data_IF_053347082060
#
_entry.id   IF_053347082060
#
_cell.length_a   1.000
_cell.length_b   1.000
_cell.length_c   1.000
_cell.angle_alpha   90.00
_cell.angle_beta   90.00
_cell.angle_gamma   90.00
#
_symmetry.space_group_name_H-M   'P 1'
#
loop_
_entity.id
_entity.type
_entity.pdbx_description
1 polymer ?
#
# COMPACT_ATOMS: atom_id res chain seq x y z
N UNK A 1 -16.64 -40.74 -4.71
CA UNK A 1 -15.03 -40.72 -4.98
C UNK A 1 -14.63 -40.81 -5.99
N UNK A 2 -15.33 -41.58 -7.18
CA UNK A 2 -14.95 -42.24 -8.64
C UNK A 2 -14.99 -40.35 -9.25
N UNK A 3 -16.31 -39.42 -9.46
CA UNK A 3 -16.07 -38.10 -10.22
C UNK A 3 -15.12 -37.64 -9.85
N UNK A 4 -14.26 -37.32 -8.66
CA UNK A 4 -13.09 -36.57 -8.41
C UNK A 4 -11.93 -37.19 -8.59
N UNK A 5 -11.75 -38.69 -9.00
CA UNK A 5 -10.76 -38.71 -9.81
C UNK A 5 -10.98 -38.75 -10.90
N UNK A 6 -12.05 -38.89 -11.46
CA UNK A 6 -12.46 -38.46 -13.44
C UNK A 6 -11.82 -37.50 -13.37
N UNK A 7 -12.50 -35.88 -12.84
CA UNK A 7 -12.20 -34.60 -12.71
C UNK A 7 -10.88 -34.39 -12.90
N UNK A 8 -9.59 -34.69 -11.69
CA UNK A 8 -8.08 -35.07 -12.02
C UNK A 8 -8.12 -35.23 -13.02
N UNK A 9 -8.03 -36.48 -13.59
CA UNK A 9 -7.96 -37.09 -15.05
C UNK A 9 -7.50 -36.37 -15.64
N UNK A 10 -9.09 -35.48 -15.80
CA UNK A 10 -9.17 -34.63 -16.89
C UNK A 10 -8.70 -33.61 -17.14
N UNK A 11 -8.18 -32.70 -15.79
CA UNK A 11 -7.65 -31.95 -15.77
C UNK A 11 -5.71 -32.24 -15.82
N UNK A 12 -5.31 -33.19 -15.25
CA UNK A 12 -3.89 -33.62 -15.97
C UNK A 12 -3.46 -34.28 -17.26
N UNK A 13 -4.57 -34.29 -17.94
CA UNK A 13 -4.70 -34.97 -19.37
C UNK A 13 -4.97 -33.39 -20.37
N UNK A 14 -5.34 -32.52 -19.68
CA UNK A 14 -5.52 -31.31 -20.30
C UNK A 14 -4.04 -30.51 -20.18
N UNK A 15 -3.50 -30.72 -19.07
CA UNK A 15 -2.23 -29.98 -18.77
C UNK A 15 -0.78 -30.80 -19.49
N UNK A 16 -1.38 -32.29 -19.85
CA UNK A 16 0.20 -32.98 -20.14
C UNK A 16 -0.32 -32.95 -21.96
N UNK A 17 -1.34 -32.41 -22.45
CA UNK A 17 -1.76 -32.22 -23.63
C UNK A 17 -1.60 -30.97 -23.79
N UNK A 18 -1.15 -29.91 -23.46
CA UNK A 18 -0.75 -28.69 -23.60
C UNK A 18 -1.68 -27.35 -23.58
N UNK A 19 -3.58 -27.90 -23.31
CA UNK A 19 -4.70 -27.30 -23.11
C UNK A 19 -4.26 -26.62 -22.06
N UNK A 20 -4.77 -24.65 -22.96
CA UNK A 20 -4.82 -23.91 -21.87
C UNK A 20 -3.38 -23.16 -21.17
N UNK A 21 -3.47 -22.05 -20.15
CA UNK A 21 -2.35 -21.31 -20.26
C UNK A 21 -1.32 -22.15 -19.16
N UNK A 22 -1.94 -23.16 -18.45
CA UNK A 22 -0.99 -23.85 -18.07
C UNK A 22 -0.41 -25.31 -18.47
N UNK A 23 -1.09 -25.74 -19.38
CA UNK A 23 -0.49 -26.57 -20.12
C UNK A 23 0.53 -26.22 -21.66
N UNK A 24 0.11 -25.00 -22.04
CA UNK A 24 0.82 -24.06 -22.55
C UNK A 24 2.51 -24.26 -21.98
N UNK A 25 2.79 -23.44 -20.72
CA UNK A 25 3.35 -23.59 -19.77
C UNK A 25 4.34 -24.42 -19.70
N UNK A 26 4.11 -25.78 -19.42
CA UNK A 26 4.78 -27.10 -19.74
C UNK A 26 4.86 -27.58 -20.98
N UNK A 27 4.13 -27.37 -21.68
CA UNK A 27 4.74 -27.94 -23.16
C UNK A 27 5.47 -27.20 -24.22
N UNK A 28 5.54 -26.07 -24.14
CA UNK A 28 5.99 -25.19 -25.04
C UNK A 28 7.19 -25.08 -25.23
N UNK A 29 8.20 -25.35 -25.77
CA UNK A 29 9.17 -24.30 -25.70
C UNK A 29 9.60 -23.08 -26.16
N UNK A 30 8.98 -22.59 -26.82
CA UNK A 30 8.78 -20.93 -27.08
C UNK A 30 8.13 -20.03 -25.66
N UNK A 31 7.13 -20.61 -24.86
CA UNK A 31 6.80 -20.37 -23.65
C UNK A 31 7.81 -20.09 -22.41
N UNK A 32 8.74 -21.40 -22.50
CA UNK A 32 9.85 -22.09 -21.63
C UNK A 32 10.79 -20.86 -22.07
N UNK A 33 11.37 -20.85 -23.35
CA UNK A 33 12.18 -20.08 -23.63
C UNK A 33 12.33 -18.61 -23.15
N UNK A 34 11.05 -17.81 -23.91
CA UNK A 34 10.69 -16.75 -23.29
C UNK A 34 10.51 -16.48 -21.76
N UNK A 35 10.19 -17.52 -21.19
CA UNK A 35 10.49 -17.38 -19.45
C UNK A 35 12.02 -17.29 -19.11
N UNK A 36 12.87 -18.24 -19.73
CA UNK A 36 14.20 -18.34 -19.76
C UNK A 36 14.33 -17.03 -20.04
N UNK A 37 14.37 -16.10 -20.67
CA UNK A 37 14.99 -14.76 -21.45
C UNK A 37 14.41 -13.72 -21.06
N UNK A 38 13.26 -13.64 -20.30
CA UNK A 38 12.57 -12.71 -19.39
C UNK A 38 13.51 -12.95 -17.80
N UNK A 39 13.60 -14.19 -17.33
CA UNK A 39 14.39 -14.37 -16.43
C UNK A 39 15.93 -13.92 -16.43
N UNK A 40 16.56 -14.05 -18.08
CA UNK A 40 18.16 -13.85 -18.00
C UNK A 40 18.00 -11.81 -18.11
N UNK A 41 17.10 -11.90 -18.87
CA UNK A 41 17.16 -9.98 -19.26
C UNK A 41 16.73 -9.20 -17.67
N UNK A 42 15.78 -10.06 -16.74
CA UNK A 42 15.67 -9.67 -15.16
C UNK A 42 17.00 -9.40 -14.58
N UNK A 43 17.51 -10.74 -14.85
CA UNK A 43 19.32 -10.88 -14.30
C UNK A 43 20.10 -9.67 -14.45
N UNK A 44 19.93 -9.45 -15.90
CA UNK A 44 20.47 -8.15 -16.46
C UNK A 44 20.50 -7.07 -16.11
N UNK A 45 19.14 -7.06 -15.93
CA UNK A 45 18.53 -5.43 -15.08
C UNK A 45 19.14 -5.55 -13.23
N UNK A 46 19.06 -6.69 -12.81
CA UNK A 46 19.69 -6.95 -11.35
C UNK A 46 21.08 -6.09 -11.46
N UNK A 47 21.91 -7.06 -12.76
CA UNK A 47 22.99 -7.40 -12.19
C UNK A 47 24.09 -5.76 -13.06
N UNK A 48 22.92 -4.79 -13.95
CA UNK A 48 23.34 -3.47 -14.15
C UNK A 48 23.00 -2.49 -12.54
N UNK A 49 22.25 -2.97 -11.77
CA UNK A 49 21.97 -2.67 -11.00
C UNK A 49 23.02 -3.16 -9.73
N UNK A 50 24.04 -3.66 -10.00
CA UNK A 50 24.98 -4.28 -9.14
C UNK A 50 26.06 -2.84 -8.10
N UNK A 51 25.77 -2.73 -7.06
CA UNK A 51 25.74 -2.17 -5.91
C UNK A 51 24.34 -1.15 -5.28
N UNK A 52 24.00 -1.24 -6.21
CA UNK A 52 22.31 -0.73 -5.57
C UNK A 52 21.39 -1.74 -4.65
N UNK A 53 21.19 -1.70 -3.59
CA UNK A 53 20.07 -2.51 -2.76
C UNK A 53 19.40 -2.15 -3.01
N UNK A 54 18.10 -2.84 -3.66
CA UNK A 54 16.73 -2.74 -3.72
C UNK A 54 15.79 -3.50 -2.99
N UNK A 55 14.85 -2.68 -2.41
CA UNK A 55 14.04 -3.98 -1.36
C UNK A 55 12.14 -3.81 -1.42
N UNK A 56 11.63 -4.46 -1.63
CA UNK A 56 10.18 -4.36 -2.20
C UNK A 56 9.51 -4.99 -0.74
N UNK A 57 9.05 -4.17 -0.37
CA UNK A 57 7.63 -4.28 0.59
C UNK A 57 6.26 -4.19 0.10
N UNK A 58 5.64 -4.95 0.76
CA UNK A 58 3.96 -5.04 1.31
C UNK A 58 3.69 -4.69 2.36
N UNK A 59 2.22 -3.91 2.23
CA UNK A 59 1.74 -3.26 3.94
C UNK A 59 0.43 -3.61 3.79
N UNK A 60 -0.28 -4.28 4.70
CA UNK A 60 -1.56 -4.27 4.69
C UNK A 60 -2.03 -2.98 5.93
N UNK A 61 -2.62 -2.03 5.82
CA UNK A 61 -3.02 -1.56 6.95
C UNK A 61 -4.87 -1.38 7.09
N UNK A 62 -5.34 -1.55 8.01
CA UNK A 62 -6.78 -1.46 9.20
C UNK A 62 -6.59 0.03 9.81
N UNK A 63 -7.48 1.61 8.98
CA UNK A 63 -7.86 2.53 10.06
C UNK A 63 -9.01 2.14 10.54
N UNK A 64 -9.55 2.93 11.66
CA UNK A 64 -10.50 3.28 12.22
C UNK A 64 -10.28 4.93 12.95
N UNK A 65 -11.52 5.84 12.83
CA UNK A 65 -11.55 6.66 13.08
C UNK A 65 -11.89 7.26 14.66
N UNK A 66 -12.07 8.43 15.09
CA UNK A 66 -12.76 9.06 16.09
C UNK A 66 -14.29 9.25 15.98
N UNK A 67 -15.25 9.67 16.67
CA UNK A 67 -16.77 10.22 16.75
C UNK A 67 -16.20 11.55 15.92
N UNK A 68 -16.34 12.10 14.90
CA UNK A 68 -16.42 13.14 14.63
C UNK A 68 -17.77 14.32 14.97
N UNK A 69 -17.24 15.54 15.37
CA UNK A 69 -18.17 16.22 16.12
C UNK A 69 -19.08 17.07 15.14
N UNK A 70 -18.44 16.75 13.92
CA UNK A 70 -19.63 17.46 12.25
C UNK A 70 -20.12 16.23 11.72
N UNK A 71 -21.10 16.35 11.42
CA UNK A 71 -22.18 15.78 10.98
C UNK A 71 -21.81 15.50 9.65
N UNK A 72 -20.90 16.38 9.28
CA UNK A 72 -20.30 16.32 7.41
C UNK A 72 -19.24 15.48 7.19
N UNK A 73 -18.49 14.80 8.58
CA UNK A 73 -17.57 13.87 8.47
C UNK A 73 -18.42 12.03 8.73
N UNK A 74 -19.18 12.40 8.46
CA UNK A 74 -20.03 10.72 7.95
C UNK A 74 -20.66 10.89 7.02
N UNK A 75 -20.27 11.26 5.93
CA UNK A 75 -21.02 11.22 4.44
C UNK A 75 -19.88 10.81 3.53
N UNK A 76 -19.23 9.32 3.19
CA UNK A 76 -18.76 8.47 2.45
C UNK A 76 -17.09 8.15 3.05
N UNK A 77 -17.12 8.50 4.59
CA UNK A 77 -15.61 8.14 5.18
C UNK A 77 -15.99 6.77 5.70
N UNK A 78 -15.46 5.97 5.40
CA UNK A 78 -15.39 4.53 6.13
C UNK A 78 -14.95 4.22 6.84
N UNK A 79 -13.68 5.02 7.22
CA UNK A 79 -13.19 4.88 8.91
C UNK A 79 -14.10 5.43 10.19
N UNK A 80 -14.68 6.58 9.69
CA UNK A 80 -15.57 7.22 10.99
C UNK A 80 -16.97 6.37 11.68
N UNK A 81 -17.13 6.27 12.44
CA UNK A 81 -18.04 5.75 12.98
C UNK A 81 -19.84 6.24 12.34
N UNK A 82 -20.46 5.48 12.63
CA UNK A 82 -21.78 5.96 12.11
C UNK A 82 -22.55 6.86 13.29
N UNK A 83 -23.67 8.08 12.44
CA UNK A 83 -24.45 8.50 13.52
C UNK A 83 -24.81 8.42 14.73
N UNK A 84 -25.14 7.17 14.63
CA UNK A 84 -26.02 6.03 15.82
C UNK A 84 -24.96 5.54 16.58
N UNK A 85 -23.48 5.87 16.94
CA UNK A 85 -23.00 4.94 17.47
C UNK A 85 -22.51 3.76 16.83
N UNK A 86 -21.06 3.42 16.91
CA UNK A 86 -20.16 2.26 15.92
C UNK A 86 -18.85 2.47 15.90
N UNK A 87 -18.39 1.67 14.86
CA UNK A 87 -16.80 1.13 14.61
C UNK A 87 -17.18 1.25 13.11
N UNK A 88 -16.30 2.21 12.91
CA UNK A 88 -15.83 2.54 11.32
C UNK A 88 -14.55 1.92 10.85
N UNK A 89 -14.17 1.16 9.81
CA UNK A 89 -13.11 1.08 9.65
C UNK A 89 -13.02 0.97 7.93
N UNK A 90 -11.50 1.07 7.64
CA UNK A 90 -11.35 1.07 6.37
C UNK A 90 -9.74 0.18 6.51
N UNK A 91 -9.64 -0.42 4.90
CA UNK A 91 -8.34 -1.54 4.52
C UNK A 91 -7.93 -0.36 3.47
N UNK A 92 -6.28 -0.20 4.04
CA UNK A 92 -5.44 -0.25 2.93
C UNK A 92 -4.20 -1.39 2.52
N UNK A 93 -3.78 -1.16 1.27
CA UNK A 93 -2.77 -1.84 0.88
C UNK A 93 -1.64 -1.06 0.28
N UNK A 94 -0.58 -1.60 0.52
CA UNK A 94 1.09 -0.41 -0.25
C UNK A 94 1.49 -1.72 -0.38
N UNK A 95 2.01 -1.27 -1.65
CA UNK A 95 2.95 -1.93 -2.43
C UNK A 95 4.45 -1.01 -2.34
N UNK A 96 5.28 -1.12 -2.40
CA UNK A 96 6.61 -0.20 -2.30
C UNK A 96 8.08 -1.05 -2.50
N UNK A 97 8.42 -0.20 -3.18
CA UNK A 97 10.22 -0.59 -3.49
C UNK A 97 11.21 1.21 -3.32
N UNK A 98 11.83 0.27 -2.57
CA UNK A 98 13.06 1.02 -2.27
C UNK A 98 14.50 0.47 -2.59
N UNK A 99 14.96 1.40 -3.33
CA UNK A 99 16.27 1.23 -3.85
C UNK A 99 17.84 2.26 -3.08
N UNK A 100 18.64 1.61 -2.44
CA UNK A 100 19.10 1.56 -1.73
C UNK A 100 20.97 2.39 -2.37
N UNK A 101 21.34 3.32 -3.07
CA UNK A 101 22.64 3.30 -3.66
C UNK A 101 23.39 3.77 -2.73
N UNK A 102 23.66 3.92 -1.33
CA UNK A 102 24.19 4.20 -0.41
C UNK A 102 23.32 3.73 0.94
N UNK A 103 23.77 2.77 1.76
CA UNK A 103 23.17 2.92 3.44
C UNK A 103 22.50 3.84 4.24
N UNK A 104 23.38 5.36 3.74
CA UNK A 104 22.08 6.14 4.68
C UNK A 104 21.54 7.20 2.88
N UNK A 105 21.40 6.61 2.28
CA UNK A 105 20.57 7.13 1.18
C UNK A 105 20.01 6.58 0.31
N UNK A 106 18.31 6.87 0.06
CA UNK A 106 17.72 5.93 -0.82
C UNK A 106 16.36 6.46 -1.27
N UNK A 107 15.94 5.61 -2.38
CA UNK A 107 14.34 6.23 -2.91
C UNK A 107 13.30 5.33 -2.13
N UNK A 108 12.18 6.19 -2.82
CA UNK A 108 10.68 5.54 -2.26
C UNK A 108 9.82 5.46 -3.20
N UNK A 109 9.50 4.63 -3.82
CA UNK A 109 8.37 4.80 -4.43
C UNK A 109 7.03 3.51 -3.88
N UNK A 110 5.81 4.06 -3.97
CA UNK A 110 4.95 3.27 -3.40
C UNK A 110 4.09 3.68 -3.96
N UNK A 111 3.22 2.57 -4.39
CA UNK A 111 1.67 2.53 -4.58
C UNK A 111 0.90 1.86 -3.15
N UNK A 112 -0.68 2.57 -3.24
CA UNK A 112 -1.27 2.15 -2.14
C UNK A 112 -2.92 2.81 -2.83
N UNK A 113 -3.47 1.81 -2.12
CA UNK A 113 -5.33 1.91 -2.54
C UNK A 113 -5.24 2.86 -1.51
N UNK A 114 -6.09 3.55 -1.70
CA UNK A 114 -6.69 5.08 -1.15
C UNK A 114 -7.39 4.16 -0.06
N UNK A 115 -7.29 3.96 1.68
CA UNK A 115 -8.41 3.28 2.58
C UNK A 115 -9.86 4.49 1.82
N UNK A 116 -10.02 5.27 1.80
CA UNK A 116 -11.13 6.34 1.64
C UNK A 116 -11.63 6.42 0.30
N UNK A 117 -10.67 5.95 -0.32
CA UNK A 117 -11.36 6.17 -2.28
C UNK A 117 -11.46 7.58 -2.51
N UNK A 118 -12.33 7.38 -3.74
CA UNK A 118 -12.88 8.57 -4.40
C UNK A 118 -14.26 8.58 -3.60
N UNK A 119 -14.81 9.47 -3.08
CA UNK A 119 -16.37 9.68 -2.67
C UNK A 119 -16.94 10.83 -3.68
N UNK A 120 -17.98 10.79 -4.35
CA UNK A 120 -18.57 11.33 -5.20
C UNK A 120 -19.88 11.26 -4.90
N UNK A 121 -20.62 12.67 -4.59
CA UNK A 121 -22.03 12.94 -4.44
C UNK A 121 -22.90 13.54 -5.64
N UNK A 122 -23.81 12.90 -6.02
CA UNK A 122 -24.55 13.09 -7.09
C UNK A 122 -26.03 13.40 -6.31
N UNK A 123 -26.53 15.27 -6.54
CA UNK A 123 -27.72 15.04 -6.26
C UNK A 123 -28.89 14.97 -7.17
N UNK A 124 -29.56 14.43 -6.92
CA UNK A 124 -31.34 13.88 -7.72
C UNK A 124 -32.43 15.11 -7.39
N UNK A 125 -32.55 15.51 -8.41
CA UNK A 125 -33.51 16.80 -8.05
C UNK A 125 -35.34 16.27 -8.93
N UNK A 126 -36.25 16.10 -8.29
CA UNK A 126 -37.31 15.48 -9.08
C UNK A 126 -38.19 17.08 -9.06
N UNK A 127 -38.40 17.79 -10.45
CA UNK A 127 -38.94 18.84 -10.23
C UNK A 127 -40.58 18.87 -9.65
N UNK A 128 -41.18 17.49 -10.18
CA UNK A 128 -42.19 17.45 -9.69
C UNK A 128 -43.12 17.20 -8.76
N UNK A 129 -42.42 16.79 -8.08
CA UNK A 129 -42.24 15.95 -6.62
C UNK A 129 -41.96 17.10 -5.52
N UNK A 130 -40.62 17.98 -5.86
CA UNK A 130 -40.14 18.77 -4.83
C UNK A 130 -39.23 17.72 -4.09
N UNK A 131 -38.75 16.52 -4.55
CA UNK A 131 -38.15 15.85 -3.99
C UNK A 131 -36.33 16.25 -4.15
N UNK A 132 -35.48 15.68 -3.15
CA UNK A 132 -34.00 15.95 -3.43
C UNK A 132 -33.89 14.58 -2.53
N UNK A 133 -32.72 14.33 -3.21
CA UNK A 133 -31.73 12.95 -2.62
C UNK A 133 -30.31 13.41 -3.08
N UNK A 134 -29.32 13.02 -2.00
CA UNK A 134 -27.73 12.77 -2.47
C UNK A 134 -27.55 11.17 -2.50
N UNK A 135 -27.20 10.58 -3.77
CA UNK A 135 -26.53 9.47 -3.85
C UNK A 135 -24.93 9.13 -3.53
N UNK A 136 -24.47 8.55 -3.12
CA UNK A 136 -22.95 8.86 -2.49
C UNK A 136 -22.49 7.50 -3.30
N UNK A 137 -21.24 7.65 -4.23
CA UNK A 137 -21.05 6.33 -4.43
C UNK A 137 -19.31 6.17 -3.76
N UNK A 138 -18.58 5.68 -4.11
CA UNK A 138 -17.39 5.28 -3.84
C UNK A 138 -16.67 4.65 -4.49
N UNK A 139 -15.90 5.48 -5.02
CA UNK A 139 -14.53 4.55 -6.46
C UNK A 139 -13.10 4.52 -6.07
N UNK A 140 -12.84 2.95 -6.17
CA UNK A 140 -11.34 2.65 -5.66
C UNK A 140 -10.31 3.82 -6.30
N UNK A 141 -9.95 4.18 -5.72
CA UNK A 141 -8.35 5.36 -5.84
C UNK A 141 -7.22 4.64 -5.62
N UNK A 142 -5.81 5.23 -6.50
CA UNK A 142 -4.50 4.58 -6.19
C UNK A 142 -3.90 6.01 -5.84
N UNK A 143 -3.14 5.93 -5.10
CA UNK A 143 -1.93 6.89 -4.68
C UNK A 143 -0.60 6.80 -4.88
N UNK A 144 0.59 7.53 -5.14
CA UNK A 144 1.28 7.42 -5.34
C UNK A 144 2.47 8.19 -4.50
N UNK A 145 3.66 7.96 -4.20
CA UNK A 145 4.34 7.50 -3.46
C UNK A 145 5.88 8.21 -4.10
N UNK A 146 6.44 9.41 -4.04
CA UNK A 146 8.10 9.01 -4.76
C UNK A 146 8.42 10.05 -3.55
N UNK A 147 9.97 9.64 -3.15
CA UNK A 147 10.67 10.42 -2.17
C UNK A 147 11.88 9.65 -1.91
N UNK A 148 12.69 11.08 -2.05
CA UNK A 148 14.18 10.52 -1.32
C UNK A 148 14.39 10.94 0.42
N UNK A 149 15.22 10.20 0.36
CA UNK A 149 15.49 9.74 2.13
C UNK A 149 16.59 9.86 2.40
N UNK A 150 17.60 10.33 3.69
CA UNK A 150 18.62 10.22 3.42
C UNK A 150 18.34 10.42 5.00
N UNK A 151 19.29 9.80 5.42
CA UNK A 151 19.86 9.28 7.10
C UNK A 151 21.18 10.09 7.29
N UNK A 152 21.06 10.38 8.72
CA UNK A 152 21.99 11.38 9.43
C UNK A 152 22.33 10.59 11.21
N UNK A 153 23.08 9.27 10.73
CA UNK A 153 23.38 9.12 12.25
C UNK A 153 21.66 8.03 12.36
N UNK A 154 20.82 8.31 13.75
CA UNK A 154 19.55 7.23 13.93
C UNK A 154 18.23 8.39 13.48
N UNK A 155 18.41 9.29 12.41
CA UNK A 155 17.42 10.20 11.69
C UNK A 155 17.47 10.13 10.72
N UNK A 156 16.70 9.93 10.00
CA UNK A 156 16.18 10.21 8.36
C UNK A 156 15.36 11.41 7.89
N UNK A 157 15.74 12.22 7.22
CA UNK A 157 14.47 13.25 6.23
C UNK A 157 13.97 12.57 5.39
N UNK A 158 12.84 12.84 5.29
CA UNK A 158 12.25 12.13 3.54
C UNK A 158 11.66 13.74 3.16
N UNK A 159 12.03 13.66 1.77
CA UNK A 159 11.29 15.09 1.15
C UNK A 159 10.66 14.33 -0.44
N UNK A 160 9.71 14.57 -0.91
CA UNK A 160 8.79 14.41 -2.39
C UNK A 160 7.66 14.40 -2.33
N UNK A 161 7.22 13.51 -3.28
CA UNK A 161 5.57 13.26 -3.21
C UNK A 161 5.14 11.98 -2.57
N UNK A 162 4.20 12.12 -1.42
CA UNK A 162 3.57 11.02 -0.68
C UNK A 162 2.37 11.25 -0.98
N UNK A 163 1.93 10.08 -1.56
CA UNK A 163 0.35 9.74 -1.35
C UNK A 163 -0.46 11.03 -2.75
N UNK A 164 0.15 10.51 -3.16
CA UNK A 164 0.23 12.06 -4.84
C UNK A 164 -0.09 13.47 -4.75
N UNK A 165 0.19 13.89 -3.03
CA UNK A 165 0.46 15.23 -2.86
C UNK A 165 2.06 15.51 -2.50
N UNK A 166 2.58 16.97 -2.17
CA UNK A 166 3.56 17.01 -1.61
C UNK A 166 3.56 16.59 0.10
N UNK A 167 4.90 15.68 0.34
CA UNK A 167 5.54 15.55 1.59
C UNK A 167 6.69 15.52 2.07
N UNK A 168 6.47 15.43 3.35
CA UNK A 168 8.00 15.85 4.23
C UNK A 168 8.01 14.79 5.54
N UNK A 169 9.24 14.32 5.79
CA UNK A 169 8.93 13.26 7.01
C UNK A 169 9.81 13.45 7.71
N UNK A 170 10.45 12.70 8.40
CA UNK A 170 11.42 12.23 9.50
C UNK A 170 10.69 11.10 9.77
N UNK A 171 12.12 10.00 10.37
CA UNK A 171 12.57 8.43 10.81
C UNK A 171 13.46 8.68 11.76
N UNK A 172 12.81 8.38 13.58
CA UNK A 172 13.87 8.05 14.26
C UNK A 172 14.27 6.36 14.22
N UNK A 173 15.44 6.08 13.70
CA UNK A 173 15.78 4.17 14.08
C UNK A 173 16.48 4.48 15.44
N UNK A 174 15.98 3.27 15.74
CA UNK A 174 16.19 2.81 17.39
C UNK A 174 16.51 1.78 17.51
N UNK A 175 16.99 0.88 18.83
CA UNK A 175 16.91 -0.71 19.16
C UNK A 175 17.93 -1.11 18.07
N UNK A 176 18.92 -0.70 17.35
CA UNK A 176 19.34 -0.97 15.98
C UNK A 176 18.57 -1.18 15.10
N UNK A 177 18.02 -0.17 14.77
CA UNK A 177 16.87 -0.35 13.76
C UNK A 177 15.62 -1.11 13.29
N UNK A 178 15.16 -1.98 14.35
CA UNK A 178 14.29 -2.66 14.67
C UNK A 178 13.13 -2.17 15.22
N UNK A 179 13.02 -0.85 15.69
CA UNK A 179 12.06 0.40 15.84
C UNK A 179 12.49 1.71 15.64
N UNK A 180 11.17 1.69 14.21
CA UNK A 180 11.08 3.07 14.09
C UNK A 180 10.26 3.96 14.11
N UNK A 181 10.43 5.36 14.64
CA UNK A 181 8.92 6.20 14.86
C UNK A 181 9.59 7.43 13.79
N UNK A 182 8.18 7.37 13.30
CA UNK A 182 7.82 8.31 11.72
C UNK A 182 6.80 9.31 12.33
N UNK A 183 7.21 10.28 11.23
CA UNK A 183 6.42 11.98 11.43
C UNK A 183 6.89 12.14 10.17
N UNK A 184 5.19 12.07 9.42
CA UNK A 184 4.95 12.91 8.35
C UNK A 184 4.29 13.95 7.77
N UNK A 185 4.44 14.78 7.29
CA UNK A 185 3.24 15.79 7.21
C UNK A 185 3.08 16.00 5.01
N UNK A 186 2.23 15.59 4.85
CA UNK A 186 1.87 15.59 3.49
C UNK A 186 -0.11 16.10 3.11
N UNK A 187 0.26 16.46 1.77
CA UNK A 187 -0.94 16.78 1.42
C UNK A 187 -1.35 18.39 1.48
N UNK A 188 -0.86 19.42 0.96
CA UNK A 188 -0.64 20.46 1.58
C UNK A 188 -1.57 21.39 1.27
N UNK A 189 -2.33 20.61 -0.30
CA UNK A 189 -2.79 21.36 -1.36
C UNK A 189 -4.68 21.54 -0.99
N UNK A 190 -4.70 20.27 -0.83
CA UNK A 190 -6.51 19.77 -0.28
C UNK A 190 -6.90 19.60 1.27
N UNK A 191 -5.70 19.29 1.39
CA UNK A 191 -5.77 19.17 3.28
C UNK A 191 -6.87 17.46 3.30
N UNK A 192 -6.33 16.89 4.57
CA UNK A 192 -7.03 15.47 5.08
C UNK A 192 -8.68 15.67 4.66
N UNK A 193 -9.32 14.77 3.62
CA UNK A 193 -10.76 14.46 3.94
C UNK A 193 -10.92 13.61 4.90
N UNK A 194 -12.30 14.08 5.22
CA UNK A 194 -13.34 14.45 5.06
C UNK A 194 -13.60 15.96 4.71
N UNK A 195 -12.80 16.86 5.32
CA UNK A 195 -13.22 18.49 5.64
C UNK A 195 -12.53 19.23 4.35
N UNK A 196 -13.58 19.38 3.67
CA UNK A 196 -13.30 20.01 2.37
C UNK A 196 -13.08 21.69 3.15
N UNK A 197 -13.33 22.03 4.21
CA UNK A 197 -13.07 23.34 4.59
C UNK A 197 -12.08 23.17 4.57
N UNK A 198 -10.79 22.06 4.63
CA UNK A 198 -9.93 21.79 5.44
C UNK A 198 -8.51 21.96 4.32
N UNK A 199 -8.65 22.81 3.28
CA UNK A 199 -7.85 23.35 2.22
C UNK A 199 -6.59 23.95 2.85
N UNK A 200 -5.28 23.65 3.06
CA UNK A 200 -3.88 24.34 3.39
C UNK A 200 -3.77 24.05 4.96
N UNK A 201 -4.34 22.77 5.07
CA UNK A 201 -4.04 22.14 6.29
C UNK A 201 -3.36 20.77 6.01
N UNK A 202 -2.20 20.33 6.29
CA UNK A 202 -1.53 19.51 5.32
C UNK A 202 -1.95 18.12 6.89
N UNK A 203 -2.34 17.01 6.22
CA UNK A 203 -2.17 15.73 6.64
C UNK A 203 -1.04 15.38 7.91
N UNK A 204 -0.88 15.26 9.13
CA UNK A 204 0.00 14.82 10.09
C UNK A 204 -0.01 12.92 10.22
N UNK A 205 1.06 12.39 9.92
CA UNK A 205 0.54 10.98 10.35
C UNK A 205 2.02 10.54 11.32
N UNK A 206 1.62 10.29 11.82
CA UNK A 206 2.32 9.72 13.20
C UNK A 206 2.53 8.22 13.69
N UNK A 207 3.39 7.59 13.60
CA UNK A 207 3.62 6.25 14.08
C UNK A 207 4.90 5.48 14.03
N UNK A 208 4.74 3.96 14.77
CA UNK A 208 6.04 3.21 15.01
C UNK A 208 5.67 2.23 14.30
N UNK A 209 7.03 1.72 13.94
CA UNK A 209 7.26 0.43 12.88
C UNK A 209 8.29 -0.69 13.76
N UNK A 210 7.72 -1.53 14.00
CA UNK A 210 8.68 -2.79 14.95
C UNK A 210 9.49 -4.02 13.97
N UNK A 211 10.10 -4.19 13.65
CA UNK A 211 10.37 -5.71 12.84
C UNK A 211 11.06 -6.45 14.11
N UNK A 212 9.92 -7.15 14.83
CA UNK A 212 9.94 -8.60 15.59
C UNK A 212 10.79 -10.04 15.18
N UNK A 213 10.21 -9.95 13.76
CA UNK A 213 11.02 -11.34 13.13
C UNK A 213 11.27 -10.61 11.36
N UNK A 214 12.71 -11.10 11.04
CA UNK A 214 13.00 -10.93 10.02
C UNK A 214 11.88 -10.75 8.64
N UNK A 215 12.12 -10.12 7.96
CA UNK A 215 11.21 -9.55 6.80
C UNK A 215 9.71 -9.61 7.57
N UNK A 216 9.28 -9.16 8.79
CA UNK A 216 8.53 -8.73 8.80
C UNK A 216 7.71 -7.36 9.94
N UNK A 217 7.12 -6.70 9.24
CA UNK A 217 6.53 -5.47 9.78
C UNK A 217 5.74 -5.56 10.38
N UNK A 218 5.58 -5.17 11.90
CA UNK A 218 4.31 -4.43 12.53
C UNK A 218 4.18 -2.69 12.43
N UNK A 219 3.30 -2.12 11.83
CA UNK A 219 2.98 -0.52 12.68
C UNK A 219 1.60 -0.45 13.27
N UNK A 220 1.72 1.08 14.18
CA UNK A 220 0.94 1.15 14.59
C UNK A 220 1.10 2.73 14.46
N UNK A 221 0.10 3.67 13.89
CA UNK A 221 0.11 4.91 14.43
C UNK A 221 -1.08 6.16 14.34
N UNK A 222 -1.41 7.09 14.13
CA UNK A 222 -2.33 7.46 14.13
C UNK A 222 -2.17 8.91 12.80
N UNK A 223 -3.13 9.27 11.89
CA UNK A 223 -2.99 10.49 11.13
C UNK A 223 -4.32 11.43 11.34
N UNK A 224 -4.54 12.57 10.69
CA UNK A 224 -5.50 13.53 10.30
C UNK A 224 -5.38 13.93 11.90
N UNK A 225 -3.91 14.19 12.69
CA UNK A 225 -3.79 14.65 14.16
C UNK A 225 -4.26 16.12 14.23
N UNK A 226 -3.73 17.40 13.35
CA UNK A 226 -4.35 18.24 13.15
C UNK A 226 -5.87 19.10 12.75
N UNK A 227 -6.06 18.12 12.29
CA UNK A 227 -7.25 18.02 11.25
C UNK A 227 -8.36 17.67 12.80
N UNK A 228 -8.18 16.71 13.63
CA UNK A 228 -8.67 16.28 15.24
C UNK A 228 -8.56 17.12 16.06
N UNK A 229 -7.23 17.95 16.28
CA UNK A 229 -7.02 19.25 16.90
C UNK A 229 -8.26 20.34 16.28
N UNK A 230 -8.62 20.62 15.42
CA UNK A 230 -9.17 21.62 14.84
C UNK A 230 -10.84 21.40 14.66
N UNK A 231 -11.52 20.09 14.18
CA UNK A 231 -12.47 19.90 13.68
C UNK A 231 -13.01 18.17 14.45
N UNK A 232 -12.33 17.93 15.69
CA UNK A 232 -12.56 16.64 16.22
C UNK A 232 -12.53 15.51 15.70
N UNK A 233 -12.16 15.25 14.49
CA UNK A 233 -12.09 14.27 14.06
C UNK A 233 -10.46 13.37 13.48
N UNK A 234 -9.99 12.31 14.38
CA UNK A 234 -8.41 11.58 13.79
C UNK A 234 -8.43 10.47 13.96
N UNK A 235 -7.58 10.00 13.12
CA UNK A 235 -8.09 8.13 12.52
C UNK A 235 -6.51 7.58 13.58
N UNK A 236 -6.67 6.41 13.69
CA UNK A 236 -5.87 5.43 14.46
C UNK A 236 -5.70 4.11 13.34
N UNK A 237 -4.32 3.74 13.21
CA UNK A 237 -4.08 2.52 12.29
C UNK A 237 -3.39 1.36 12.53
N UNK A 238 -3.80 0.04 12.60
CA UNK A 238 -2.45 -1.09 12.73
C UNK A 238 -2.39 -1.76 11.02
N UNK A 239 -0.85 -1.82 11.24
CA UNK A 239 -0.56 -2.79 10.27
C UNK A 239 0.49 -3.78 9.81
N UNK A 240 0.53 -4.41 9.32
CA UNK A 240 1.57 -5.60 9.14
C UNK A 240 1.90 -6.06 7.59
N UNK A 241 3.06 -6.21 7.58
CA UNK A 241 3.81 -6.01 6.34
C UNK A 241 4.89 -7.18 5.93
N UNK A 242 5.04 -7.24 5.10
CA UNK A 242 6.34 -7.60 4.54
C UNK A 242 7.33 -7.39 3.85
N UNK A 243 9.05 -7.45 4.29
CA UNK A 243 10.35 -7.11 3.08
C UNK A 243 10.80 -8.03 2.35
N UNK A 244 11.55 -7.83 1.56
CA UNK A 244 12.34 -8.42 1.24
C UNK A 244 13.45 -7.87 -0.45
N UNK A 245 14.62 -8.02 0.30
CA UNK A 245 15.81 -7.78 0.11
C UNK A 245 16.15 -7.96 -1.88
N UNK A 246 17.60 -7.63 -2.45
CA UNK A 246 17.47 -8.08 -3.51
C UNK A 246 18.33 -9.57 -3.25
N UNK A 247 19.67 -9.67 -2.43
CA UNK A 247 20.01 -11.00 -1.89
C UNK A 247 18.99 -12.08 -1.48
N UNK A 248 17.64 -11.65 -0.97
CA UNK A 248 16.79 -12.41 -0.13
C UNK A 248 16.03 -13.34 -1.52
N UNK A 249 15.58 -12.46 -2.52
CA UNK A 249 14.98 -12.57 -3.77
C UNK A 249 15.88 -13.18 -4.92
N UNK A 250 17.36 -13.62 -4.57
CA UNK A 250 18.43 -13.62 -5.89
C UNK A 250 18.29 -15.22 -5.10
N UNK A 251 18.41 -15.11 -3.75
CA UNK A 251 18.37 -16.88 -3.21
C UNK A 251 16.92 -17.83 -3.23
N UNK A 252 15.78 -17.25 -3.52
CA UNK A 252 14.37 -17.31 -3.69
C UNK A 252 14.57 -18.28 -5.10
N UNK A 253 14.93 -17.14 -6.28
CA UNK A 253 14.91 -17.94 -7.36
C UNK A 253 16.02 -19.19 -7.38
N UNK A 254 17.50 -18.79 -6.60
CA UNK A 254 18.43 -20.13 -6.64
C UNK A 254 17.97 -20.98 -6.18
N UNK A 255 17.00 -21.25 -5.25
CA UNK A 255 16.73 -22.58 -4.86
C UNK A 255 15.29 -22.95 -4.97
N UNK A 256 14.67 -22.44 -6.16
CA UNK A 256 13.43 -23.11 -6.68
C UNK A 256 14.57 -24.35 -7.44
N UNK A 257 14.05 -25.50 -7.45
CA UNK A 257 14.48 -26.41 -8.50
C UNK A 257 13.57 -26.36 -9.70
N UNK A 258 14.58 -25.08 -10.37
CA UNK A 258 14.33 -25.39 -11.84
C UNK A 258 14.97 -26.86 -12.58
N UNK A 259 13.68 -27.44 -12.52
CA UNK A 259 13.50 -29.29 -12.66
C UNK A 259 14.23 -29.42 -14.07
N UNK A 260 15.44 -29.68 -14.40
CA UNK A 260 16.11 -30.11 -15.74
C UNK A 260 15.40 -31.43 -16.37
#
# INVERSE_FOLDING_TARGET
LDDALEDVKSITTKIDEGQGTLGALVNERETIDALNDTIENANSVIDSFSGLHAEVYYLGRVFGGTQPDDPAFFYGNPAAPNENGGFGYAGSNNLGLELHPQEDFWWIFEINDYPQGVIRAQEHYFPESGAHWTEWTRDLDYRFTFQMSKRWWNIAFRLGVKESGGGIGASWYLARDRLMINADAFDFTFGPYPALESSGLPNLRVGARLEPLHHVWLEAGGEQILLGARYGYATGYLGAGFHFSDDDIKLLFATLPLGF
#
